data_IF_012624508080
#
_entry.id   IF_012624508080
#
_cell.length_a   1.000
_cell.length_b   1.000
_cell.length_c   1.000
_cell.angle_alpha   90.00
_cell.angle_beta   90.00
_cell.angle_gamma   90.00
#
_symmetry.space_group_name_H-M   'P 1'
#
loop_
_entity.id
_entity.type
_entity.pdbx_description
1 polymer ?
#
# COMPACT_ATOMS: atom_id res chain seq x y z
N UNK A 1 10.83 17.29 -21.75
CA UNK A 1 9.78 18.51 -20.94
C UNK A 1 8.40 17.39 -20.51
N UNK A 2 8.25 16.66 -19.68
CA UNK A 2 6.76 16.18 -19.37
C UNK A 2 6.18 16.50 -18.36
N UNK A 3 5.57 17.19 -18.12
CA UNK A 3 4.99 17.85 -16.77
C UNK A 3 3.30 16.89 -16.88
N UNK A 4 3.56 15.82 -15.97
CA UNK A 4 2.04 15.41 -16.09
C UNK A 4 1.73 14.58 -14.94
N UNK A 5 2.96 14.58 -13.70
CA UNK A 5 2.80 13.42 -12.53
C UNK A 5 1.33 13.94 -11.57
N UNK A 6 1.50 15.21 -11.35
CA UNK A 6 0.53 15.94 -10.38
C UNK A 6 -0.94 15.74 -10.20
N UNK A 7 -1.65 15.19 -11.06
CA UNK A 7 -2.89 15.19 -11.11
C UNK A 7 -3.49 13.57 -10.80
N UNK A 8 -2.63 12.78 -10.59
CA UNK A 8 -3.65 11.36 -10.35
C UNK A 8 -4.00 10.66 -9.67
N UNK A 9 -3.15 11.70 -8.57
CA UNK A 9 -3.00 11.22 -6.71
C UNK A 9 -4.77 10.45 -6.60
N UNK A 10 -6.28 11.47 -6.93
CA UNK A 10 -7.42 11.13 -6.47
C UNK A 10 -8.09 9.78 -7.14
N UNK A 11 -7.30 9.32 -8.36
CA UNK A 11 -8.43 8.76 -9.23
C UNK A 11 -7.45 6.99 -9.04
N UNK A 12 -6.65 6.77 -8.52
CA UNK A 12 -6.18 5.86 -8.43
C UNK A 12 -6.62 4.70 -7.43
N UNK A 13 -7.49 3.41 -7.84
CA UNK A 13 -7.62 2.40 -7.06
C UNK A 13 -6.72 1.56 -6.26
N UNK A 14 -7.21 1.18 -5.02
CA UNK A 14 -6.20 0.39 -4.18
C UNK A 14 -5.11 -0.22 -4.87
N UNK A 15 -5.41 -0.96 -5.69
CA UNK A 15 -4.61 -2.11 -6.46
C UNK A 15 -3.71 -1.65 -7.35
N UNK A 16 -4.28 0.00 -8.16
CA UNK A 16 -3.24 0.70 -9.25
C UNK A 16 -1.97 1.49 -7.83
N UNK A 17 -2.51 1.65 -6.64
CA UNK A 17 -1.68 2.10 -5.69
C UNK A 17 -0.39 1.46 -5.41
N UNK A 18 -1.34 0.10 -4.98
CA UNK A 18 -0.10 -1.09 -4.90
C UNK A 18 0.68 -1.43 -5.98
N UNK A 19 0.12 -1.67 -7.28
CA UNK A 19 0.80 -2.09 -8.18
C UNK A 19 2.29 -1.04 -8.91
N UNK A 20 1.38 0.52 -9.00
CA UNK A 20 2.81 1.59 -8.34
C UNK A 20 4.02 1.53 -7.72
N UNK A 21 3.46 1.01 -6.21
CA UNK A 21 4.60 1.03 -4.88
C UNK A 21 5.33 -0.13 -5.34
N UNK A 22 5.05 -1.76 -6.05
CA UNK A 22 5.30 -2.73 -6.31
C UNK A 22 6.56 -2.68 -7.41
N UNK A 23 6.12 -2.26 -8.42
CA UNK A 23 6.70 -1.38 -9.94
C UNK A 23 8.14 -0.73 -9.42
N UNK A 24 7.58 0.20 -8.57
CA UNK A 24 9.00 1.13 -7.90
C UNK A 24 10.12 0.26 -7.26
N UNK A 25 9.51 -0.56 -6.43
CA UNK A 25 10.11 -1.37 -5.27
C UNK A 25 10.89 -2.65 -6.56
N UNK A 26 10.20 -3.12 -7.42
CA UNK A 26 11.32 -3.89 -8.62
C UNK A 26 11.99 -3.45 -9.62
N UNK A 27 12.20 -2.03 -9.58
CA UNK A 27 13.50 -1.62 -10.08
C UNK A 27 14.06 -0.83 -9.21
N UNK A 28 14.23 -1.11 -8.04
CA UNK A 28 14.84 -0.75 -6.53
C UNK A 28 14.75 0.88 -7.04
N UNK A 29 14.08 1.42 -7.15
CA UNK A 29 13.77 2.98 -7.32
C UNK A 29 12.76 3.78 -6.21
N UNK A 30 13.50 4.24 -5.49
CA UNK A 30 12.92 5.21 -4.25
C UNK A 30 12.76 6.41 -4.62
N UNK A 31 11.45 6.70 -5.21
CA UNK A 31 11.01 8.20 -5.10
C UNK A 31 10.26 8.61 -4.24
N UNK A 32 10.83 9.44 -3.27
CA UNK A 32 10.30 9.78 -1.95
C UNK A 32 9.63 10.71 -2.13
N UNK A 33 9.23 11.37 -3.02
CA UNK A 33 7.86 11.88 -3.35
C UNK A 33 6.37 11.42 -3.58
N UNK A 34 6.68 10.37 -4.69
CA UNK A 34 5.50 9.52 -4.88
C UNK A 34 5.31 8.06 -3.94
N UNK A 35 6.46 8.10 -2.88
CA UNK A 35 6.06 6.90 -2.05
C UNK A 35 5.27 7.62 -1.02
N UNK A 36 5.29 9.23 -0.45
CA UNK A 36 4.75 9.62 0.30
C UNK A 36 3.34 9.79 -0.16
N UNK A 37 3.30 10.29 -1.55
CA UNK A 37 1.36 10.20 -2.29
C UNK A 37 1.37 8.78 -2.04
N UNK A 38 1.27 8.13 -2.68
CA UNK A 38 0.96 6.77 -2.34
C UNK A 38 0.74 6.42 -1.04
N UNK A 39 2.02 6.57 0.06
CA UNK A 39 1.08 6.28 2.06
C UNK A 39 -0.02 7.37 2.15
N UNK A 40 0.28 8.47 1.58
CA UNK A 40 -0.90 9.15 1.76
C UNK A 40 -2.25 8.87 0.96
N UNK A 41 -2.15 8.38 0.03
CA UNK A 41 -3.56 7.93 -0.93
C UNK A 41 -3.86 6.75 -0.15
N UNK A 42 -2.97 5.57 0.11
CA UNK A 42 -3.16 3.93 0.43
C UNK A 42 -3.72 4.39 2.01
N UNK A 43 -3.23 5.19 2.89
CA UNK A 43 -4.10 5.35 4.31
C UNK A 43 -5.76 5.63 4.08
N UNK A 44 -5.59 7.07 3.01
CA UNK A 44 -7.39 7.37 3.24
C UNK A 44 -8.31 6.03 2.29
N UNK A 45 -8.03 5.08 1.51
CA UNK A 45 -8.42 4.24 1.50
C UNK A 45 -8.36 3.00 1.61
N UNK A 46 -7.92 2.76 2.94
CA UNK A 46 -7.00 1.60 3.46
C UNK A 46 -8.01 0.60 3.90
N UNK A 47 -9.71 1.05 4.02
CA UNK A 47 -10.92 -0.03 4.12
C UNK A 47 -10.83 -0.69 2.90
N UNK A 48 -10.50 -0.21 1.39
CA UNK A 48 -10.90 -0.83 0.17
C UNK A 48 -9.48 -1.69 -0.26
N UNK A 49 -8.89 -2.17 0.21
CA UNK A 49 -7.74 -2.82 0.26
C UNK A 49 -7.67 -4.34 0.32
N UNK A 50 -7.85 -4.71 -0.92
CA UNK A 50 -7.61 -6.71 -0.17
C UNK A 50 -6.43 -7.25 0.15
N UNK A 51 -6.72 -7.94 1.01
CA UNK A 51 -5.47 -8.81 1.44
C UNK A 51 -4.15 -8.81 0.95
N UNK A 52 -4.11 -9.24 -0.15
CA UNK A 52 -2.98 -9.02 -0.80
C UNK A 52 -2.61 -7.53 -1.54
N UNK A 53 -3.22 -6.03 -1.62
CA UNK A 53 -2.63 -5.21 -1.31
C UNK A 53 -2.30 -4.61 -0.65
N UNK A 54 -2.43 -4.99 1.04
CA UNK A 54 -1.92 -4.49 2.21
C UNK A 54 -0.84 -5.20 2.43
N UNK A 55 -0.66 -6.56 1.82
CA UNK A 55 0.69 -6.86 1.96
C UNK A 55 1.69 -6.52 0.77
N UNK A 56 1.57 -7.00 -0.33
CA UNK A 56 2.62 -5.92 -1.44
C UNK A 56 2.46 -4.29 -1.47
N UNK A 57 1.95 -3.67 -0.77
CA UNK A 57 1.88 -2.25 -0.08
C UNK A 57 3.21 -2.17 0.89
N UNK A 58 2.93 -2.95 2.11
CA UNK A 58 3.69 -3.40 2.87
C UNK A 58 5.22 -3.63 2.01
N UNK A 59 5.45 -4.95 1.49
CA UNK A 59 6.30 -5.50 1.32
C UNK A 59 7.19 -4.62 0.55
N UNK A 60 6.47 -3.41 -0.93
CA UNK A 60 7.28 -2.71 -1.79
C UNK A 60 7.83 -1.50 -0.78
N UNK A 61 7.31 -0.69 0.30
CA UNK A 61 7.98 0.16 1.48
C UNK A 61 8.98 -0.22 1.95
N UNK A 62 9.13 -2.16 2.41
CA UNK A 62 9.85 -2.15 3.28
C UNK A 62 11.34 -2.45 2.32
N UNK A 63 10.97 -3.02 1.20
CA UNK A 63 11.96 -3.65 0.28
C UNK A 63 12.48 -2.18 -0.30
N UNK A 64 12.34 -1.17 -0.45
CA UNK A 64 12.94 0.00 -1.08
C UNK A 64 13.40 0.69 0.79
N UNK A 65 13.17 -0.05 1.58
CA UNK A 65 13.72 0.29 2.61
C UNK A 65 13.26 2.21 3.24
N UNK A 66 11.78 2.38 3.06
CA UNK A 66 11.36 3.68 3.17
C UNK A 66 10.73 3.34 4.21
N UNK A 67 10.56 3.61 5.54
CA UNK A 67 10.33 3.35 6.83
C UNK A 67 9.07 4.81 6.94
N UNK A 68 7.95 4.04 6.64
CA UNK A 68 6.67 4.70 6.69
C UNK A 68 5.35 4.66 7.69
N UNK A 69 6.04 4.68 8.90
CA UNK A 69 5.41 4.39 10.39
C UNK A 69 3.79 4.83 10.50
N UNK A 70 3.47 5.62 9.72
CA UNK A 70 1.89 5.92 9.29
C UNK A 70 1.14 4.92 8.65
N UNK A 71 1.88 4.43 7.58
CA UNK A 71 1.14 3.63 6.67
C UNK A 71 1.55 1.81 6.79
N UNK A 72 2.38 1.72 7.89
CA UNK A 72 2.62 0.35 8.69
C UNK A 72 1.40 0.43 9.80
N UNK A 73 1.07 1.53 10.11
CA UNK A 73 0.22 1.64 11.34
C UNK A 73 -1.30 1.03 10.91
N UNK A 74 -1.42 2.00 9.55
CA UNK A 74 -2.47 1.95 9.13
C UNK A 74 -2.79 0.25 8.19
N UNK A 75 -1.91 -0.23 7.77
CA UNK A 75 -1.60 -1.72 7.25
C UNK A 75 -1.75 -2.45 8.18
N UNK A 76 -1.16 -2.55 9.34
CA UNK A 76 -1.44 -3.19 10.92
C UNK A 76 -2.92 -3.31 11.27
N UNK A 77 -3.44 -2.01 11.40
CA UNK A 77 -5.01 -1.86 11.71
C UNK A 77 -6.14 -2.76 10.94
N UNK A 78 -5.63 -2.21 9.20
CA UNK A 78 -6.51 -3.21 8.53
C UNK A 78 -6.46 -4.66 8.57
N UNK A 79 -5.36 -5.06 8.82
CA UNK A 79 -4.75 -6.30 8.44
C UNK A 79 -5.49 -7.15 9.86
N UNK A 80 -5.62 -7.11 10.85
CA UNK A 80 -5.45 -7.32 12.13
C UNK A 80 -6.78 -8.13 11.89
N UNK A 81 -7.87 -7.62 11.78
CA UNK A 81 -9.06 -7.91 12.03
C UNK A 81 -9.58 -9.52 11.19
N UNK A 82 -8.75 -9.46 9.67
CA UNK A 82 -8.69 -10.19 8.46
C UNK A 82 -7.79 -11.89 9.17
N UNK A 83 -6.73 -11.27 10.30
CA UNK A 83 -6.00 -12.20 10.70
C UNK A 83 -6.59 -12.90 11.81
N UNK A 84 -7.35 -12.14 12.87
CA UNK A 84 -8.24 -13.21 13.98
C UNK A 84 -9.26 -13.92 12.93
N UNK A 85 -9.78 -12.98 11.85
CA UNK A 85 -11.38 -13.86 10.96
C UNK A 85 -10.62 -15.43 10.50
N UNK A 86 -9.49 -15.37 10.00
CA UNK A 86 -8.95 -16.50 9.75
C UNK A 86 -8.61 -17.72 10.84
N UNK A 87 -8.69 -17.73 12.12
CA UNK A 87 -8.73 -18.83 13.18
C UNK A 87 -9.61 -19.63 13.57
N UNK A 88 -10.96 -18.97 13.10
CA UNK A 88 -12.06 -20.00 13.28
C UNK A 88 -13.41 -20.42 12.13
N UNK A 89 -12.67 -21.73 11.93
CA UNK A 89 -13.10 -21.89 10.96
C UNK A 89 -12.62 -23.74 10.52
N UNK A 90 -12.75 -24.51 12.25
CA UNK A 90 -12.42 -25.96 11.54
C UNK A 90 -13.89 -25.86 12.39
N UNK A 91 -15.08 -26.85 11.72
CA UNK A 91 -16.12 -27.42 12.01
C UNK A 91 -17.87 -27.14 11.32
N UNK A 92 -18.03 -27.51 10.08
CA UNK A 92 -18.74 -28.04 9.48
C UNK A 92 -18.43 -29.03 8.24
#
# INVERSE_FOLDING_TARGET
MAPRVIHASRDFKPAELTNTAWAFATCDYADGRLLRAISHAARARIGAFSAHDLANTAWAFAHLGVPDRPLCSAVAAAALPRVRSGGEGVGQ
#
